data_IF_092362113905
#
_entry.id   IF_092362113905
#
_cell.length_a   1.000
_cell.length_b   1.000
_cell.length_c   1.000
_cell.angle_alpha   90.00
_cell.angle_beta   90.00
_cell.angle_gamma   90.00
#
_symmetry.space_group_name_H-M   'P 1'
#
loop_
_entity.id
_entity.type
_entity.pdbx_description
1 polymer ?
#
# COMPACT_ATOMS: atom_id res chain seq x y z
N UNK A 1 -4.04 4.00 13.63
CA UNK A 1 -4.79 4.43 12.78
C UNK A 1 -3.49 3.28 11.68
N UNK A 2 -4.72 1.98 11.00
CA UNK A 2 -3.80 1.23 9.91
C UNK A 2 -5.02 1.89 8.92
N UNK A 3 -4.16 1.90 7.73
CA UNK A 3 -5.03 1.71 6.53
C UNK A 3 -5.64 0.61 5.84
N UNK A 4 -6.75 0.95 5.29
CA UNK A 4 -7.57 0.15 4.27
C UNK A 4 -7.16 -0.30 2.83
N UNK A 5 -7.07 -1.39 2.61
CA UNK A 5 -6.59 -2.05 1.26
C UNK A 5 -7.11 -0.71 0.15
N UNK A 6 -8.74 -0.61 -0.13
CA UNK A 6 -8.96 0.30 -0.82
C UNK A 6 -8.13 1.84 -1.05
N UNK A 7 -7.78 2.35 0.13
CA UNK A 7 -6.93 3.92 0.56
C UNK A 7 -5.74 3.43 -0.36
N UNK A 8 -4.90 2.25 0.56
CA UNK A 8 -3.97 2.21 -0.50
C UNK A 8 -4.24 1.96 -2.15
N UNK A 9 -5.04 0.98 -2.52
CA UNK A 9 -5.31 1.11 -3.94
C UNK A 9 -5.15 2.65 -4.81
N UNK A 10 -6.56 3.37 -3.81
CA UNK A 10 -6.53 4.66 -4.49
C UNK A 10 -5.06 5.22 -4.39
N UNK A 11 -4.32 5.72 -3.73
CA UNK A 11 -3.36 5.82 -3.37
C UNK A 11 -2.26 5.56 -4.95
N UNK A 12 -1.95 4.21 -5.11
CA UNK A 12 -1.38 3.55 -6.10
C UNK A 12 -2.03 4.43 -7.79
N UNK A 13 -3.43 3.90 -7.56
CA UNK A 13 -4.44 4.49 -8.67
C UNK A 13 -3.63 6.05 -9.35
N UNK A 14 -3.57 7.00 -8.24
CA UNK A 14 -3.41 8.58 -8.21
C UNK A 14 -1.84 8.57 -8.46
N UNK A 15 -0.86 7.39 -7.72
CA UNK A 15 0.70 7.72 -8.19
C UNK A 15 0.35 7.34 -9.90
N UNK A 16 0.08 6.51 -10.35
CA UNK A 16 -0.23 5.90 -11.35
C UNK A 16 -0.63 6.94 -12.83
N UNK A 17 -1.89 7.68 -12.54
CA UNK A 17 -1.87 8.86 -13.37
C UNK A 17 -1.40 9.95 -13.34
N UNK A 18 -0.51 10.24 -11.92
CA UNK A 18 0.42 11.17 -12.08
C UNK A 18 1.64 10.98 -13.07
N UNK A 19 2.26 9.74 -12.62
CA UNK A 19 3.59 9.29 -12.85
C UNK A 19 3.92 9.18 -14.27
N UNK A 20 2.31 8.44 -15.03
CA UNK A 20 2.30 7.66 -15.94
C UNK A 20 1.84 6.20 -16.05
N UNK A 21 1.22 5.61 -17.08
CA UNK A 21 1.29 3.95 -16.45
C UNK A 21 2.54 3.04 -16.85
N UNK A 22 2.24 2.19 -15.85
CA UNK A 22 3.35 1.31 -15.39
C UNK A 22 5.03 1.87 -15.09
N UNK A 23 4.64 2.81 -14.04
CA UNK A 23 5.90 3.61 -13.60
C UNK A 23 6.49 3.40 -12.27
N UNK A 24 5.59 2.61 -11.40
CA UNK A 24 5.43 2.43 -10.09
C UNK A 24 5.18 0.31 -10.29
N UNK A 25 6.77 0.29 -10.20
CA UNK A 25 7.18 -1.27 -9.73
C UNK A 25 7.03 -1.27 -8.36
N UNK A 26 7.02 -0.85 -7.92
CA UNK A 26 7.16 -0.90 -6.19
C UNK A 26 6.62 -0.28 -5.48
N UNK A 27 5.63 -0.87 -4.25
CA UNK A 27 4.87 0.03 -2.91
C UNK A 27 5.58 -0.78 -1.65
N UNK A 28 6.46 0.27 -0.72
CA UNK A 28 6.71 0.11 0.74
C UNK A 28 5.84 1.15 1.48
N UNK A 29 6.16 0.91 2.70
CA UNK A 29 5.71 1.72 3.69
C UNK A 29 6.72 3.03 3.22
N UNK A 30 6.24 4.31 3.88
CA UNK A 30 6.96 5.20 4.01
C UNK A 30 8.38 5.21 4.74
N UNK A 31 8.37 4.61 6.14
CA UNK A 31 9.57 4.30 7.02
C UNK A 31 9.28 3.22 7.83
N UNK A 32 10.90 2.92 8.49
CA UNK A 32 11.04 1.95 8.92
C UNK A 32 9.67 1.94 9.94
N UNK A 33 9.49 0.35 11.06
CA UNK A 33 8.33 0.58 11.91
C UNK A 33 8.74 0.78 13.29
N UNK A 34 10.69 1.14 13.19
CA UNK A 34 11.21 0.45 14.65
C UNK A 34 9.63 1.35 16.03
N UNK A 35 9.07 2.28 15.90
CA UNK A 35 8.55 3.41 16.52
C UNK A 35 6.86 2.65 17.01
N UNK A 36 6.62 1.68 15.66
CA UNK A 36 5.20 1.04 15.73
C UNK A 36 5.45 -0.38 16.99
N UNK A 37 4.03 -0.63 17.42
CA UNK A 37 3.70 -1.94 18.04
C UNK A 37 3.88 -2.94 17.08
N UNK A 38 4.27 -3.84 17.38
CA UNK A 38 3.93 -5.20 16.57
C UNK A 38 2.94 -5.32 15.65
N UNK A 39 1.93 -5.53 16.53
CA UNK A 39 0.20 -5.71 16.39
C UNK A 39 0.01 -4.92 15.10
N UNK A 40 0.55 -3.49 15.31
CA UNK A 40 -0.72 -2.26 14.23
C UNK A 40 0.62 -2.71 13.00
N UNK A 41 2.01 -2.62 12.77
CA UNK A 41 3.25 -3.32 11.84
C UNK A 41 2.59 -4.29 10.93
N UNK A 42 1.92 -5.73 11.52
CA UNK A 42 1.56 -6.95 11.21
C UNK A 42 0.12 -6.17 10.45
N UNK A 43 -1.16 -5.58 10.75
CA UNK A 43 -1.82 -5.37 10.12
C UNK A 43 -1.75 -4.38 8.74
N UNK A 44 -0.61 -3.36 8.88
CA UNK A 44 -0.50 -2.31 8.14
C UNK A 44 0.52 -3.26 7.21
N UNK A 45 1.33 -3.88 7.02
CA UNK A 45 1.79 -4.77 5.77
C UNK A 45 0.70 -5.58 5.34
N UNK A 46 -0.17 -6.58 6.22
CA UNK A 46 -1.73 -7.06 5.45
C UNK A 46 -1.84 -6.43 4.41
N UNK A 47 -2.62 -5.32 5.54
CA UNK A 47 -3.75 -3.87 4.52
C UNK A 47 -2.50 -3.52 3.27
N UNK A 48 -1.09 -3.07 3.09
CA UNK A 48 -0.58 -2.66 1.82
C UNK A 48 -0.21 -4.09 0.86
N UNK A 49 -0.32 -5.32 1.25
CA UNK A 49 -0.41 -6.07 0.44
C UNK A 49 -1.67 -6.39 -0.32
N UNK A 50 -2.92 -6.18 0.46
CA UNK A 50 -3.84 -6.20 -0.26
C UNK A 50 -4.72 -5.33 -0.52
N UNK A 51 -3.98 -4.03 -0.77
CA UNK A 51 -4.38 -2.81 -1.39
C UNK A 51 -3.80 -3.24 -2.80
N UNK A 52 -2.18 -3.34 -2.87
CA UNK A 52 -1.31 -3.53 -3.88
C UNK A 52 -2.54 -4.55 -4.84
N UNK A 53 -2.71 -5.51 -4.42
CA UNK A 53 -3.63 -6.93 -4.87
C UNK A 53 -4.73 -6.51 -5.62
N UNK A 54 -5.88 -5.45 -4.66
CA UNK A 54 -6.88 -4.98 -5.37
C UNK A 54 -6.71 -3.98 -6.51
N UNK A 55 -5.65 -3.33 -6.71
CA UNK A 55 -4.79 -2.15 -7.19
C UNK A 55 -4.97 -3.38 -8.65
N UNK A 56 -3.86 -3.98 -8.60
CA UNK A 56 -3.69 -5.08 -9.54
C UNK A 56 -4.86 -6.19 -9.80
N UNK A 57 -6.13 -6.08 -9.56
CA UNK A 57 -7.35 -6.71 -9.48
C UNK A 57 -7.30 -8.23 -9.37
N UNK A 58 -5.91 -8.23 -8.56
CA UNK A 58 -5.69 -10.07 -8.12
C UNK A 58 -6.87 -10.11 -7.19
N UNK A 59 -7.01 -11.38 -6.97
CA UNK A 59 -7.69 -11.98 -5.99
C UNK A 59 -7.37 -12.25 -4.24
#
# INVERSE_FOLDING_TARGET
HVETPEEIARAIERAEKVLGRNRVRYVHPDCGFWMLKRSIVDRKIAALAKGRDLYLGRP
#
